data_IF_222961364444
#
_entry.id   IF_222961364444
#
_cell.length_a   1.000
_cell.length_b   1.000
_cell.length_c   1.000
_cell.angle_alpha   90.00
_cell.angle_beta   90.00
_cell.angle_gamma   90.00
#
_symmetry.space_group_name_H-M   'P 1'
#
loop_
_entity.id
_entity.type
_entity.pdbx_description
1 polymer ?
#
# COMPACT_ATOMS: atom_id res chain seq x y z
N UNK A 1 -8.61 16.58 -14.85
CA UNK A 1 -7.70 16.46 -15.32
C UNK A 1 -8.33 15.06 -15.86
N UNK A 2 -8.53 15.13 -17.45
CA UNK A 2 -9.30 13.94 -18.28
C UNK A 2 -8.40 13.10 -18.42
N UNK A 3 -9.01 11.59 -18.13
CA UNK A 3 -8.19 10.37 -18.18
C UNK A 3 -7.42 9.92 -19.58
N UNK A 4 -7.85 10.53 -20.11
CA UNK A 4 -6.90 10.50 -21.53
C UNK A 4 -5.30 11.14 -21.70
N UNK A 5 -4.88 11.76 -20.37
CA UNK A 5 -3.33 12.28 -20.57
C UNK A 5 -2.62 11.05 -19.70
N UNK A 6 -2.73 10.76 -18.63
CA UNK A 6 -2.31 10.44 -17.92
C UNK A 6 -1.40 8.60 -18.22
N UNK A 7 -0.29 8.63 -18.10
CA UNK A 7 0.55 7.96 -18.90
C UNK A 7 0.51 6.65 -17.96
N UNK A 8 0.35 6.73 -16.85
CA UNK A 8 0.21 5.25 -16.02
C UNK A 8 -0.97 5.34 -15.08
N UNK A 9 -0.62 3.64 -14.90
CA UNK A 9 -2.41 3.83 -13.92
C UNK A 9 -1.44 3.36 -12.78
N UNK A 10 -2.28 3.98 -11.82
CA UNK A 10 -1.51 4.15 -10.24
C UNK A 10 -2.29 3.32 -9.23
N UNK A 11 -2.09 2.39 -8.48
CA UNK A 11 -3.11 1.12 -8.11
C UNK A 11 -2.15 1.60 -6.22
N UNK A 12 -3.15 2.10 -5.79
CA UNK A 12 -2.95 2.20 -4.34
C UNK A 12 -3.08 0.92 -3.64
N UNK A 13 -2.45 0.60 -2.68
CA UNK A 13 -1.85 -0.79 -1.75
C UNK A 13 -2.19 -0.27 -0.23
N UNK A 14 -2.91 0.49 0.12
CA UNK A 14 -3.27 0.56 1.59
C UNK A 14 -3.80 -0.25 2.90
N UNK A 15 -3.54 -0.20 4.01
CA UNK A 15 -3.63 -0.59 5.35
C UNK A 15 -2.66 -0.67 6.18
N UNK A 16 -3.49 -1.10 7.80
CA UNK A 16 -2.33 -1.22 8.67
C UNK A 16 -1.07 -1.35 8.44
N UNK A 17 -0.10 -0.67 9.09
CA UNK A 17 1.34 -1.71 9.53
C UNK A 17 1.22 -3.53 9.40
N UNK A 18 2.31 -4.06 9.15
CA UNK A 18 2.25 -5.20 9.50
C UNK A 18 0.66 -6.41 8.28
N UNK A 19 0.20 -5.64 7.72
CA UNK A 19 -1.08 -6.26 7.17
C UNK A 19 -1.07 -7.31 6.29
N UNK A 20 0.37 -7.17 5.36
CA UNK A 20 0.93 -7.86 4.50
C UNK A 20 1.19 -7.03 3.15
N UNK A 21 0.95 -5.76 3.22
CA UNK A 21 0.86 -4.92 1.68
C UNK A 21 2.17 -5.31 0.65
N UNK A 22 3.27 -4.81 1.46
CA UNK A 22 4.41 -5.24 0.32
C UNK A 22 4.21 -6.56 0.23
N UNK A 23 4.13 -7.74 0.70
CA UNK A 23 4.15 -8.89 0.23
C UNK A 23 2.99 -9.01 -1.52
N UNK A 24 1.97 -8.42 -0.53
CA UNK A 24 1.18 -8.11 -1.96
C UNK A 24 1.88 -7.16 -3.42
N UNK A 25 2.07 -6.29 -2.86
CA UNK A 25 2.55 -5.40 -4.14
C UNK A 25 3.70 -5.91 -5.12
N UNK A 26 4.41 -6.85 -3.68
CA UNK A 26 5.77 -7.36 -4.79
C UNK A 26 5.24 -8.65 -5.60
N UNK A 27 4.65 -9.80 -4.98
CA UNK A 27 3.36 -10.56 -6.11
C UNK A 27 2.79 -10.33 -7.19
N UNK A 28 2.22 -8.54 -7.39
CA UNK A 28 1.18 -7.83 -8.25
C UNK A 28 1.96 -7.55 -9.32
N UNK A 29 3.32 -7.40 -8.92
CA UNK A 29 4.36 -6.53 -9.81
C UNK A 29 5.34 -7.85 -10.61
N UNK A 30 5.45 -8.97 -9.73
CA UNK A 30 5.73 -10.11 -10.87
C UNK A 30 4.96 -10.48 -11.53
N UNK A 31 3.88 -10.48 -11.54
CA UNK A 31 2.19 -11.47 -12.01
C UNK A 31 2.34 -10.11 -13.12
N UNK A 32 1.98 -8.75 -13.17
CA UNK A 32 1.47 -8.15 -13.98
C UNK A 32 2.68 -7.53 -14.42
N UNK A 33 2.54 -7.37 -16.01
CA UNK A 33 3.62 -7.15 -17.28
C UNK A 33 3.38 -5.38 -17.22
N UNK A 34 4.69 -4.51 -17.28
CA UNK A 34 5.19 -3.15 -17.09
C UNK A 34 4.82 -2.75 -15.46
N UNK A 35 5.15 -3.67 -14.70
CA UNK A 35 4.45 -2.93 -13.12
C UNK A 35 5.61 -2.52 -11.98
N UNK A 36 5.87 -1.58 -11.63
CA UNK A 36 6.66 -1.29 -10.74
C UNK A 36 6.19 -0.71 -9.33
N UNK A 37 6.74 -0.88 -8.21
CA UNK A 37 6.04 -0.79 -7.05
C UNK A 37 7.39 0.87 -6.40
N UNK A 38 6.42 2.00 -6.01
CA UNK A 38 6.52 2.53 -5.18
C UNK A 38 6.40 2.62 -3.23
N UNK A 39 7.21 2.75 -2.83
CA UNK A 39 7.00 2.43 -1.29
C UNK A 39 6.29 3.68 -0.70
N UNK A 40 5.72 3.99 0.14
CA UNK A 40 5.21 5.38 1.05
C UNK A 40 6.96 5.22 1.87
N UNK A 41 7.15 4.34 2.61
CA UNK A 41 8.41 3.93 3.24
C UNK A 41 9.66 4.36 2.86
N UNK A 42 9.64 5.24 1.51
CA UNK A 42 10.80 5.92 1.06
C UNK A 42 10.93 6.91 1.26
N UNK A 43 9.59 7.64 1.63
CA UNK A 43 9.79 8.95 1.55
C UNK A 43 9.50 9.25 3.23
N UNK A 44 10.00 8.57 4.04
CA UNK A 44 10.23 8.96 5.62
C UNK A 44 11.18 10.26 5.57
N UNK A 45 11.02 11.27 6.63
CA UNK A 45 12.36 11.96 6.93
C UNK A 45 13.25 11.27 7.62
N UNK A 46 14.40 12.66 7.87
CA UNK A 46 15.90 11.46 8.57
C UNK A 46 14.93 11.33 9.77
N UNK A 47 16.10 10.58 10.61
CA UNK A 47 15.46 9.71 11.85
C UNK A 47 15.68 11.05 13.19
N UNK A 48 16.47 12.16 12.57
CA UNK A 48 15.96 13.09 13.44
C UNK A 48 14.86 14.11 13.79
N UNK A 49 14.18 13.93 12.18
CA UNK A 49 13.22 14.61 12.32
C UNK A 49 11.57 13.77 12.57
N UNK A 50 11.57 12.82 12.81
CA UNK A 50 10.87 12.03 13.25
C UNK A 50 10.01 12.34 14.61
N UNK A 51 9.03 12.90 14.57
CA UNK A 51 8.22 13.27 15.79
C UNK A 51 8.23 12.43 16.79
N UNK A 52 8.02 12.87 18.26
CA UNK A 52 8.61 12.44 19.69
C UNK A 52 7.27 12.28 20.28
N UNK A 53 6.62 11.57 20.16
CA UNK A 53 5.20 11.55 20.91
C UNK A 53 5.69 11.53 22.24
N UNK A 54 3.93 12.36 23.26
CA UNK A 54 3.79 13.09 24.42
C UNK A 54 5.04 11.71 26.03
N UNK A 55 4.77 10.08 25.03
CA UNK A 55 6.17 9.50 26.22
C UNK A 55 7.79 9.28 25.63
N UNK A 56 7.50 10.43 24.71
CA UNK A 56 8.89 10.67 24.35
C UNK A 56 9.52 9.12 23.55
N UNK A 57 9.07 8.79 22.80
CA UNK A 57 9.15 7.49 21.62
C UNK A 57 9.07 8.35 20.26
N UNK A 58 9.53 8.26 19.41
CA UNK A 58 9.79 8.49 17.72
C UNK A 58 8.50 7.42 17.35
N UNK A 59 7.37 8.50 16.71
CA UNK A 59 6.51 8.68 15.70
C UNK A 59 6.38 7.88 14.36
N UNK A 60 7.06 6.76 14.21
CA UNK A 60 7.35 6.48 12.69
C UNK A 60 5.77 6.29 11.91
N UNK A 61 5.03 6.14 12.74
CA UNK A 61 3.46 5.74 11.99
C UNK A 61 2.88 6.93 12.03
N UNK A 62 3.20 8.21 11.91
CA UNK A 62 2.16 9.11 11.38
C UNK A 62 2.18 9.86 10.03
N UNK A 63 1.68 10.78 10.17
CA UNK A 63 1.97 11.71 8.47
C UNK A 63 2.93 12.84 8.75
N UNK A 64 3.15 13.42 9.85
CA UNK A 64 4.47 14.14 10.17
C UNK A 64 5.84 13.15 9.97
N UNK A 65 5.79 11.76 10.04
CA UNK A 65 6.89 11.38 9.71
C UNK A 65 7.37 10.90 8.52
N UNK A 66 6.49 11.49 7.64
CA UNK A 66 6.97 11.70 6.37
C UNK A 66 7.06 12.66 5.55
N UNK A 67 7.67 12.36 4.10
CA UNK A 67 7.75 13.54 2.95
C UNK A 67 6.51 14.36 2.47
N UNK A 68 5.55 14.35 2.29
CA UNK A 68 4.17 14.04 1.78
C UNK A 68 4.04 15.10 0.54
N UNK A 69 4.78 15.83 0.64
CA UNK A 69 5.44 16.90 -0.82
C UNK A 69 6.24 15.87 -1.80
N UNK A 70 6.95 15.29 -1.52
CA UNK A 70 8.10 14.75 -2.19
C UNK A 70 7.13 13.49 -2.36
N UNK A 71 6.35 12.76 -1.95
CA UNK A 71 5.69 11.68 -2.49
C UNK A 71 4.13 12.10 -3.35
N UNK A 72 3.74 13.25 -3.35
CA UNK A 72 2.66 13.53 -4.54
C UNK A 72 3.60 14.27 -5.59
N UNK A 73 5.00 14.84 -4.97
CA UNK A 73 5.44 15.19 -6.72
C UNK A 73 6.39 13.83 -7.62
N UNK A 74 6.61 12.88 -6.46
CA UNK A 74 6.75 11.76 -7.16
C UNK A 74 5.38 11.09 -8.05
N UNK A 75 4.36 10.72 -7.22
CA UNK A 75 2.69 10.29 -8.02
C UNK A 75 2.24 11.36 -9.57
N UNK A 76 2.98 12.54 -9.20
CA UNK A 76 2.89 13.57 -10.53
C UNK A 76 3.69 13.11 -11.17
N UNK A 77 4.75 13.27 -11.25
CA UNK A 77 5.99 12.52 -12.50
C UNK A 77 5.43 11.50 -12.76
N UNK A 78 5.12 10.28 -11.88
CA UNK A 78 4.44 8.72 -12.86
C UNK A 78 3.35 9.35 -13.52
N UNK A 79 2.26 9.57 -13.21
CA UNK A 79 1.49 10.70 -13.87
C UNK A 79 1.63 10.84 -15.19
N UNK A 80 2.64 11.85 -14.64
CA UNK A 80 2.72 12.89 -16.36
C UNK A 80 3.67 12.15 -17.29
N UNK A 81 4.71 11.76 -16.93
CA UNK A 81 5.80 10.47 -17.54
C UNK A 81 5.76 8.96 -17.72
N UNK A 82 4.80 8.49 -16.86
CA UNK A 82 4.74 6.84 -17.15
C UNK A 82 5.72 6.42 -16.61
N UNK A 83 7.04 6.69 -15.47
CA UNK A 83 8.54 6.47 -15.32
C UNK A 83 8.30 7.07 -13.99
N UNK A 84 8.81 5.97 -13.60
CA UNK A 84 9.63 6.33 -11.81
C UNK A 84 10.61 7.38 -11.98
N UNK A 85 10.43 8.10 -11.28
CA UNK A 85 11.31 9.23 -11.21
C UNK A 85 12.81 8.93 -10.89
N UNK A 86 13.87 9.24 -11.52
CA UNK A 86 15.22 8.92 -11.63
C UNK A 86 15.87 9.39 -10.11
N UNK A 87 15.59 10.03 -9.02
CA UNK A 87 16.37 10.22 -8.08
C UNK A 87 15.78 9.30 -6.83
N UNK A 88 14.72 8.43 -7.32
CA UNK A 88 14.15 7.76 -6.09
C UNK A 88 15.05 6.40 -5.87
N UNK A 89 15.82 6.41 -5.17
CA UNK A 89 16.27 4.57 -4.60
C UNK A 89 15.26 4.39 -3.16
N UNK A 90 14.80 3.39 -3.85
CA UNK A 90 13.78 2.27 -3.18
C UNK A 90 14.89 1.76 -1.92
N UNK A 91 14.60 2.42 -0.39
CA UNK A 91 14.78 1.58 0.38
C UNK A 91 14.10 0.55 0.93
N UNK A 92 12.76 0.09 0.95
CA UNK A 92 12.21 -0.73 1.34
C UNK A 92 12.58 -2.04 0.66
N UNK A 93 12.63 -2.15 -0.64
CA UNK A 93 13.36 -3.14 -1.51
C UNK A 93 14.18 -4.12 -1.19
N UNK A 94 15.16 -2.87 0.19
CA UNK A 94 16.27 -3.82 0.91
C UNK A 94 15.87 -4.36 2.18
N UNK A 95 14.56 -4.10 2.73
CA UNK A 95 13.84 -5.27 3.98
C UNK A 95 13.30 -6.79 3.67
N UNK A 96 13.66 -7.14 4.36
CA UNK A 96 13.61 -8.55 3.95
C UNK A 96 12.04 -8.94 4.43
N UNK A 97 11.08 -9.64 2.93
CA UNK A 97 10.08 -10.30 3.50
C UNK A 97 10.30 -11.20 3.53
N UNK A 98 9.88 -12.70 4.84
CA UNK A 98 9.64 -13.36 5.07
C UNK A 98 8.50 -14.22 4.01
N UNK A 99 8.65 -15.65 4.22
CA UNK A 99 7.70 -16.43 3.25
C UNK A 99 6.43 -15.76 3.47
N UNK A 100 5.99 -16.15 1.76
CA UNK A 100 5.06 -15.44 1.79
C UNK A 100 3.24 -16.46 2.09
N UNK A 101 3.77 -17.89 2.30
CA UNK A 101 2.96 -18.54 1.98
C UNK A 101 2.13 -19.15 0.90
N UNK A 102 2.33 -18.00 -0.34
CA UNK A 102 1.52 -17.73 -1.56
C UNK A 102 1.97 -19.12 -2.57
N UNK A 103 0.75 -19.92 -2.68
CA UNK A 103 0.31 -20.88 -4.03
C UNK A 103 1.65 -20.27 -5.14
N UNK A 104 2.77 -21.29 -5.14
CA UNK A 104 3.73 -20.38 -6.59
C UNK A 104 3.25 -20.85 -7.81
N UNK A 105 2.00 -21.85 -7.95
CA UNK A 105 1.68 -22.47 -9.13
C UNK A 105 0.60 -21.67 -9.27
N UNK A 106 -0.72 -20.87 -8.14
CA UNK A 106 -1.34 -19.97 -8.60
C UNK A 106 -0.97 -18.68 -9.52
N UNK A 107 0.51 -18.09 -8.55
CA UNK A 107 0.99 -17.03 -8.85
C UNK A 107 1.42 -17.15 -10.77
N UNK A 108 1.99 -18.51 -10.75
CA UNK A 108 2.55 -18.58 -12.30
C UNK A 108 1.19 -18.62 -13.63
N UNK A 109 0.30 -19.18 -12.73
CA UNK A 109 -1.28 -19.22 -13.67
C UNK A 109 -1.43 -17.71 -13.70
N UNK A 110 -1.41 -16.90 -12.71
CA UNK A 110 -2.14 -15.21 -13.03
C UNK A 110 -0.77 -14.74 -13.67
N UNK A 111 0.17 -14.88 -13.80
CA UNK A 111 1.54 -14.09 -14.62
C UNK A 111 0.93 -14.87 -16.08
N UNK A 112 0.74 -15.74 -16.52
CA UNK A 112 0.38 -16.50 -18.11
C UNK A 112 -0.89 -15.77 -18.58
N UNK A 113 -1.88 -15.23 -17.20
CA UNK A 113 -2.61 -14.92 -18.01
C UNK A 113 -2.97 -13.38 -18.02
N UNK A 114 -2.47 -12.84 -17.16
CA UNK A 114 -1.40 -11.60 -17.28
C UNK A 114 -0.92 -11.23 -18.44
N UNK A 115 0.42 -11.72 -18.95
CA UNK A 115 1.21 -11.98 -20.12
C UNK A 115 0.00 -12.11 -21.41
N UNK A 116 -0.79 -13.32 -21.38
CA UNK A 116 -1.82 -13.92 -22.45
C UNK A 116 -2.81 -12.29 -22.94
N UNK A 117 -3.00 -11.88 -22.12
CA UNK A 117 -4.03 -10.41 -21.97
C UNK A 117 -3.86 -9.41 -22.06
N UNK A 118 -2.28 -8.95 -22.03
CA UNK A 118 -1.75 -7.80 -22.13
C UNK A 118 -1.70 -7.27 -23.43
N UNK A 119 -2.66 -7.57 -24.32
CA UNK A 119 -2.73 -6.95 -25.81
C UNK A 119 -2.48 -5.93 -25.86
N UNK A 120 -3.43 -4.65 -26.32
CA UNK A 120 -3.16 -2.88 -26.25
C UNK A 120 -2.45 -2.20 -25.00
N UNK A 121 -3.25 -3.10 -23.77
CA UNK A 121 -2.88 -2.90 -22.31
C UNK A 121 -0.97 -2.49 -22.28
N UNK A 122 -0.35 -3.40 -22.96
CA UNK A 122 0.96 -3.84 -22.58
C UNK A 122 1.86 -2.24 -22.65
N UNK A 123 1.49 -1.33 -22.86
CA UNK A 123 2.23 -0.68 -22.91
C UNK A 123 1.73 0.88 -22.19
N UNK A 124 0.75 0.48 -21.40
CA UNK A 124 0.65 1.70 -20.10
C UNK A 124 0.98 0.70 -18.93
N UNK A 125 2.18 1.65 -17.90
CA UNK A 125 3.25 1.19 -16.85
C UNK A 125 2.05 1.33 -16.45
N UNK A 126 2.12 0.32 -14.72
CA UNK A 126 1.67 0.05 -13.79
C UNK A 126 2.34 0.35 -12.67
N UNK A 127 1.69 1.38 -11.71
CA UNK A 127 2.80 1.71 -10.71
C UNK A 127 1.52 1.33 -9.25
N UNK A 128 2.06 0.12 -8.63
CA UNK A 128 1.64 -0.60 -7.38
C UNK A 128 2.52 0.67 -6.62
N UNK A 129 1.20 1.01 -5.42
CA UNK A 129 2.09 2.18 -4.20
C UNK A 129 1.41 1.70 -2.90
N UNK A 130 2.90 1.39 -2.42
CA UNK A 130 2.59 0.42 -1.26
C UNK A 130 2.51 1.03 -0.02
N UNK A 131 1.63 1.89 1.05
CA UNK A 131 1.52 2.48 1.80
C UNK A 131 0.63 1.90 2.92
N UNK A 132 1.09 2.58 4.31
CA UNK A 132 -0.07 2.53 5.32
C UNK A 132 -1.00 3.97 5.52
N UNK A 133 -0.80 4.89 5.05
CA UNK A 133 -1.42 6.61 5.28
C UNK A 133 -2.22 6.77 3.74
N UNK A 134 -1.62 6.14 3.06
CA UNK A 134 -2.62 6.14 1.51
C UNK A 134 -3.78 6.83 1.44
N UNK A 135 -4.53 5.93 2.42
CA UNK A 135 -6.03 5.88 2.68
C UNK A 135 -6.65 6.39 3.57
N UNK A 136 -5.74 7.43 4.52
CA UNK A 136 -6.14 7.95 5.77
C UNK A 136 -7.19 9.41 5.24
N UNK A 137 -8.06 9.73 6.70
CA UNK A 137 -8.67 10.72 6.42
C UNK A 137 -7.80 12.16 5.68
N UNK A 138 -6.57 12.28 6.12
CA UNK A 138 -6.13 13.58 5.47
C UNK A 138 -5.62 13.33 4.35
N UNK A 139 -5.27 12.25 4.11
CA UNK A 139 -4.35 11.93 2.84
C UNK A 139 -5.49 11.92 1.17
N UNK A 140 -6.41 12.66 1.73
CA UNK A 140 -7.46 12.43 0.53
C UNK A 140 -7.31 12.94 -1.23
N UNK A 141 -6.16 13.99 -0.60
CA UNK A 141 -5.45 14.39 -2.46
C UNK A 141 -4.67 13.42 -2.44
N UNK A 142 -3.93 12.75 -1.70
CA UNK A 142 -3.17 11.51 -2.48
C UNK A 142 -4.18 10.48 -3.09
N UNK A 143 -4.89 9.81 -1.94
CA UNK A 143 -5.92 9.10 -1.76
C UNK A 143 -6.67 8.62 -4.10
N UNK A 144 -6.88 10.41 -3.69
CA UNK A 144 -7.85 10.32 -5.35
C UNK A 144 -7.01 10.84 -6.28
N UNK A 145 -5.85 10.85 -6.47
CA UNK A 145 -4.94 10.45 -7.54
C UNK A 145 -4.93 8.75 -8.16
N UNK A 146 -5.36 7.47 -7.12
CA UNK A 146 -5.36 6.47 -7.86
C UNK A 146 -6.32 5.93 -8.40
N UNK A 147 -5.79 4.89 -9.58
CA UNK A 147 -7.22 4.48 -10.22
C UNK A 147 -8.09 3.28 -10.10
N UNK A 148 -6.75 2.92 -9.04
CA UNK A 148 -7.67 1.67 -8.80
C UNK A 148 -7.04 1.49 -6.57
N UNK A 149 -7.70 1.16 -5.79
CA UNK A 149 -7.38 1.56 -4.58
C UNK A 149 -8.21 0.56 -3.46
N UNK A 150 -6.61 -0.40 -3.21
CA UNK A 150 -6.93 -1.82 -2.91
C UNK A 150 -6.97 -1.84 -1.06
N UNK A 151 -7.53 -1.78 -0.21
CA UNK A 151 -7.67 -1.51 1.60
C UNK A 151 -7.34 -3.34 2.23
N UNK A 152 -5.95 -3.93 2.79
CA UNK A 152 -5.52 -4.87 3.29
C UNK A 152 -6.06 -4.52 4.53
N UNK A 153 -6.92 -5.03 4.81
CA UNK A 153 -6.86 -5.07 6.69
C UNK A 153 -5.92 -6.04 7.21
N UNK A 154 -6.05 -6.08 8.50
CA UNK A 154 -5.60 -7.15 9.67
C UNK A 154 -6.29 -6.13 11.06
N UNK A 155 -6.80 -7.73 12.39
CA UNK A 155 -6.84 -6.98 13.19
C UNK A 155 -5.73 -7.10 14.40
N UNK A 156 -5.77 -6.28 15.48
CA UNK A 156 -4.63 -5.91 16.35
C UNK A 156 -3.70 -6.93 16.89
N UNK A 157 -4.24 -8.40 16.38
CA UNK A 157 -3.66 -9.34 17.67
C UNK A 157 -2.50 -9.71 16.13
N UNK A 158 -3.36 -10.18 15.05
CA UNK A 158 -2.30 -10.39 14.04
C UNK A 158 -1.25 -9.24 13.64
N UNK A 159 -1.19 -8.18 13.61
CA UNK A 159 -0.54 -6.44 13.64
C UNK A 159 0.29 -6.95 14.69
N UNK A 160 0.13 -7.22 16.02
CA UNK A 160 1.12 -7.12 17.01
C UNK A 160 1.97 -8.39 16.89
N UNK A 161 1.57 -9.32 16.73
CA UNK A 161 2.33 -10.58 16.44
C UNK A 161 3.45 -10.69 15.33
N UNK A 162 2.77 -9.86 13.88
CA UNK A 162 3.81 -9.77 12.84
C UNK A 162 5.10 -8.32 13.23
N UNK A 163 4.58 -7.86 13.93
CA UNK A 163 5.34 -5.96 14.16
C UNK A 163 6.46 -6.83 15.28
N UNK A 164 6.53 -7.71 16.31
CA UNK A 164 6.85 -7.69 17.53
C UNK A 164 8.09 -8.78 16.63
N UNK A 165 8.06 -9.43 15.98
CA UNK A 165 8.34 -10.28 15.13
C UNK A 165 9.20 -10.05 14.29
N UNK A 166 9.44 -8.78 13.98
CA UNK A 166 10.07 -8.25 13.32
C UNK A 166 11.65 -8.00 13.88
N UNK A 167 13.15 -8.01 13.13
CA UNK A 167 13.82 -8.06 13.72
C UNK A 167 14.10 -6.57 13.94
N UNK A 168 13.82 -5.44 13.76
CA UNK A 168 14.24 -3.79 13.19
C UNK A 168 13.42 -3.50 11.90
N UNK A 169 14.16 -2.49 11.47
CA UNK A 169 13.80 -1.39 10.43
C UNK A 169 15.20 -1.25 9.74
N UNK A 170 15.78 -0.69 8.68
CA UNK A 170 16.92 -0.25 8.25
C UNK A 170 16.11 1.12 7.79
N UNK A 171 16.60 2.09 8.05
CA UNK A 171 16.50 3.58 8.26
C UNK A 171 17.07 4.24 7.24
N UNK A 172 17.14 5.45 7.02
CA UNK A 172 18.01 6.85 6.34
C UNK A 172 19.26 6.65 6.99
N UNK A 173 19.48 6.77 8.00
CA UNK A 173 20.48 6.71 8.97
C UNK A 173 21.24 6.36 9.97
N UNK A 174 20.51 4.70 9.91
CA UNK A 174 20.76 3.83 10.72
C UNK A 174 19.79 2.50 10.48
N UNK A 175 19.61 1.90 11.79
CA UNK A 175 18.45 1.03 12.20
C UNK A 175 17.71 1.12 13.34
N UNK A 176 16.44 0.79 13.61
CA UNK A 176 15.40 1.51 14.22
C UNK A 176 14.52 0.07 14.85
N UNK A 177 14.93 -0.12 15.38
CA UNK A 177 13.85 -0.90 17.12
C UNK A 177 13.38 -0.43 17.46
N UNK A 178 11.07 -0.88 17.37
CA UNK A 178 10.37 -0.80 18.17
C UNK A 178 10.37 -1.45 19.58
N UNK A 179 10.37 0.08 20.53
CA UNK A 179 10.15 -0.10 22.18
C UNK A 179 9.28 -1.41 22.33
N UNK A 180 9.34 -1.95 23.36
CA UNK A 180 8.31 -2.29 24.25
C UNK A 180 7.36 -1.86 24.46
N UNK A 181 5.97 -2.31 23.99
CA UNK A 181 4.63 -1.62 23.60
C UNK A 181 4.09 -0.36 22.43
N UNK A 182 5.16 -0.68 21.72
CA UNK A 182 5.29 0.70 20.26
C UNK A 182 3.63 -0.07 19.59
N UNK A 183 3.59 -1.22 18.89
CA UNK A 183 2.56 -1.75 18.92
C UNK A 183 0.68 -0.99 19.14
N UNK A 184 1.03 -1.07 20.50
CA UNK A 184 -0.54 -0.37 21.10
C UNK A 184 -0.10 1.00 20.85
N UNK A 185 0.91 1.36 21.80
CA UNK A 185 0.88 2.83 21.58
C UNK A 185 1.09 3.67 20.58
N UNK A 186 1.67 3.68 19.47
CA UNK A 186 1.95 4.40 18.09
C UNK A 186 1.33 3.34 17.41
N UNK A 187 1.79 2.35 17.13
CA UNK A 187 0.95 1.60 15.49
C UNK A 187 -0.54 1.70 15.20
N UNK A 188 -0.67 0.98 16.30
CA UNK A 188 -1.96 0.81 16.46
C UNK A 188 -3.14 1.68 16.60
N UNK A 189 -2.81 2.78 17.85
CA UNK A 189 -3.35 4.13 17.78
C UNK A 189 -3.26 4.97 16.80
N UNK A 190 -2.21 5.43 15.92
CA UNK A 190 -2.59 6.01 15.05
C UNK A 190 -3.30 5.46 13.54
N UNK A 191 -2.87 3.85 13.28
CA UNK A 191 -3.93 3.70 12.74
C UNK A 191 -5.48 3.94 12.85
N UNK A 192 -5.82 3.36 13.75
CA UNK A 192 -7.00 3.93 14.94
C UNK A 192 -7.61 5.44 14.56
N UNK A 193 -6.74 6.13 14.60
CA UNK A 193 -6.96 7.61 14.44
C UNK A 193 -7.14 8.09 12.75
N UNK A 194 -6.18 7.93 12.13
CA UNK A 194 -6.48 8.29 10.74
C UNK A 194 -7.19 7.30 9.75
N UNK A 195 -7.46 6.28 10.05
CA UNK A 195 -8.73 5.08 9.29
C UNK A 195 -10.08 5.05 9.77
N UNK A 196 -10.51 5.58 11.02
CA UNK A 196 -11.75 5.86 11.75
C UNK A 196 -13.06 6.27 10.86
N UNK A 197 -12.78 6.76 10.84
CA UNK A 197 -13.50 7.59 9.56
C UNK A 197 -14.17 6.27 8.50
N UNK A 198 -13.79 5.30 8.13
CA UNK A 198 -14.11 4.23 7.27
C UNK A 198 -14.43 3.22 7.80
N UNK A 199 -15.29 3.36 9.24
CA UNK A 199 -15.31 2.83 9.64
C UNK A 199 -16.66 2.61 10.21
N UNK A 200 -17.24 1.70 11.03
CA UNK A 200 -19.17 2.24 11.86
C UNK A 200 -18.21 2.30 13.13
N UNK A 201 -18.93 3.26 13.81
CA UNK A 201 -18.45 3.63 15.17
C UNK A 201 -16.91 4.37 15.11
N UNK A 202 -15.94 4.20 14.44
CA UNK A 202 -14.54 4.56 14.27
C UNK A 202 -13.77 3.36 15.28
N UNK A 203 -14.28 2.15 15.02
CA UNK A 203 -13.95 1.08 15.30
C UNK A 203 -13.08 0.09 13.84
N UNK A 204 -11.82 0.32 14.17
CA UNK A 204 -10.82 0.01 13.17
C UNK A 204 -11.24 -1.68 12.84
N UNK A 205 -11.60 -2.56 14.09
CA UNK A 205 -11.74 -3.86 14.10
C UNK A 205 -13.14 -4.37 13.18
N UNK A 206 -14.12 -3.59 13.68
CA UNK A 206 -15.27 -3.70 13.33
C UNK A 206 -15.60 -3.75 11.55
N UNK A 207 -16.73 -3.12 11.58
CA UNK A 207 -17.67 -3.07 9.97
C UNK A 207 -17.32 -1.97 9.41
N UNK A 208 -16.65 -2.13 8.41
CA UNK A 208 -16.71 -0.57 7.57
C UNK A 208 -18.21 0.08 6.80
N UNK A 209 -17.77 1.29 6.62
CA UNK A 209 -19.31 1.90 5.59
C UNK A 209 -19.31 1.45 4.70
N UNK A 210 -19.57 0.60 4.36
CA UNK A 210 -19.68 -0.01 2.43
C UNK A 210 -20.02 1.21 1.74
N UNK A 211 -20.97 1.94 1.78
CA UNK A 211 -21.39 3.48 0.79
C UNK A 211 -20.20 4.34 1.03
N UNK A 212 -19.18 4.38 2.25
CA UNK A 212 -18.35 5.11 1.85
C UNK A 212 -16.79 4.93 1.49
N UNK A 213 -16.92 3.41 1.46
CA UNK A 213 -15.66 3.14 0.93
C UNK A 213 -16.30 3.29 -0.82
N UNK A 214 -17.65 2.47 -0.95
CA UNK A 214 -17.53 2.20 -2.72
C UNK A 214 -17.72 3.67 -3.40
N UNK A 215 -18.63 4.88 -2.46
CA UNK A 215 -18.37 6.36 -2.89
C UNK A 215 -16.65 6.70 -2.73
N UNK A 216 -16.07 6.77 -2.28
CA UNK A 216 -14.65 7.13 -2.35
C UNK A 216 -13.80 6.20 -3.31
N UNK A 217 -14.26 4.91 -3.74
CA UNK A 217 -13.54 3.86 -4.39
C UNK A 217 -12.55 3.17 -4.11
N UNK A 218 -12.46 2.70 -2.87
CA UNK A 218 -11.26 1.45 -2.00
C UNK A 218 -12.37 0.70 -1.52
N UNK A 219 -11.97 -0.60 -2.28
CA UNK A 219 -12.00 -1.56 -2.51
C UNK A 219 -11.42 -2.24 -1.60
N UNK A 220 -12.16 -2.97 -0.76
CA UNK A 220 -11.74 -3.41 0.85
C UNK A 220 -11.48 -5.43 0.59
N UNK A 221 -10.07 -5.36 1.40
CA UNK A 221 -10.17 -6.99 1.03
C UNK A 221 -11.22 -7.47 2.03
N UNK A 222 -11.98 -8.87 1.50
CA UNK A 222 -13.00 -9.55 2.29
C UNK A 222 -11.74 -10.46 3.15
N UNK A 223 -12.47 -10.52 4.44
CA UNK A 223 -12.09 -10.82 5.66
C UNK A 223 -11.70 -12.40 5.28
N UNK A 224 -12.45 -13.50 4.49
CA UNK A 224 -12.02 -14.36 3.84
C UNK A 224 -10.73 -14.33 3.11
N UNK A 225 -10.41 -13.59 2.46
CA UNK A 225 -9.51 -13.60 1.72
C UNK A 225 -7.91 -13.13 2.66
N UNK A 226 -8.55 -12.14 3.25
CA UNK A 226 -7.37 -11.93 4.31
C UNK A 226 -6.08 -13.02 5.20
N UNK A 227 -7.10 -14.12 5.36
CA UNK A 227 -6.02 -15.32 5.75
C UNK A 227 -5.20 -16.10 4.69
N UNK A 228 -5.37 -15.61 3.45
CA UNK A 228 -4.69 -16.57 2.73
C UNK A 228 -4.06 -15.64 1.84
N UNK A 229 -2.26 -15.16 1.48
CA UNK A 229 -1.86 -14.39 0.78
C UNK A 229 -2.10 -14.86 -0.77
N UNK A 230 -2.79 -15.60 -1.20
CA UNK A 230 -2.61 -16.18 -2.37
C UNK A 230 -4.45 -15.59 -2.67
N UNK A 231 -5.74 -15.93 -1.76
CA UNK A 231 -6.92 -15.48 -2.22
C UNK A 231 -6.55 -13.67 -2.17
N UNK A 232 -5.51 -13.25 -1.14
CA UNK A 232 -5.33 -11.72 -1.33
C UNK A 232 -5.38 -11.62 -2.98
N UNK A 233 -3.90 -12.02 -3.72
CA UNK A 233 -3.37 -11.48 -4.87
C UNK A 233 -4.32 -12.30 -6.12
N UNK A 234 -5.29 -13.03 -6.00
CA UNK A 234 -6.46 -13.60 -6.68
C UNK A 234 -7.30 -12.17 -6.99
N UNK A 235 -7.71 -12.21 -5.52
CA UNK A 235 -8.67 -10.68 -5.36
C UNK A 235 -8.32 -9.25 -6.16
N UNK A 236 -6.97 -9.24 -5.49
CA UNK A 236 -6.00 -7.93 -6.04
C UNK A 236 -6.32 -7.57 -7.70
N UNK A 237 -5.64 -9.01 -8.20
CA UNK A 237 -5.37 -9.28 -9.46
C UNK A 237 -6.49 -8.94 -10.48
N UNK A 238 -7.87 -9.53 -10.14
CA UNK A 238 -8.99 -9.08 -10.51
C UNK A 238 -9.32 -7.60 -10.34
N UNK A 239 -9.34 -6.97 -9.66
CA UNK A 239 -9.61 -5.29 -9.09
C UNK A 239 -8.62 -4.87 -10.31
N UNK A 240 -7.34 -4.97 -10.60
CA UNK A 240 -6.64 -4.77 -11.49
C UNK A 240 -6.77 -5.01 -13.11
N UNK A 241 -6.93 -6.13 -12.98
CA UNK A 241 -7.26 -6.82 -14.75
C UNK A 241 -8.88 -6.02 -15.05
N UNK A 242 -9.46 -5.89 -14.21
CA UNK A 242 -11.34 -5.39 -14.38
C UNK A 242 -11.21 -3.87 -14.75
N UNK A 243 -10.29 -3.26 -14.48
CA UNK A 243 -10.12 -1.59 -14.36
C UNK A 243 -9.23 -1.44 -15.12
N UNK A 244 -8.00 -1.74 -15.81
CA UNK A 244 -7.43 -2.10 -17.12
C UNK A 244 -8.52 -2.75 -18.51
N UNK A 245 -9.00 -3.92 -18.43
CA UNK A 245 -10.20 -3.65 -19.31
C UNK A 245 -11.03 -2.88 -19.56
N UNK A 246 -11.54 -2.04 -18.40
CA UNK A 246 -12.40 -1.04 -18.85
C UNK A 246 -11.59 0.00 -19.40
N UNK A 247 -10.56 0.64 -19.32
CA UNK A 247 -9.59 1.41 -19.44
C UNK A 247 -9.04 1.39 -21.45
N UNK A 248 -8.94 0.02 -21.51
CA UNK A 248 -8.67 -0.33 -22.89
C UNK A 248 -9.98 -0.14 -23.83
N UNK A 249 -11.20 -0.27 -23.90
CA UNK A 249 -12.76 -0.43 -23.60
C UNK A 249 -12.89 1.21 -24.62
N UNK A 250 -12.12 2.05 -23.47
CA UNK A 250 -12.50 3.63 -24.07
C UNK A 250 -12.19 4.16 -25.35
#
# INVERSE_FOLDING_TARGET
MSDSQNKAVLVGVSGVSSSGKTTLARLLRDILPNAFILHEDDFYKTDQEIPVNKDGVQDWDCLESLDLEALEKALDFIKTHGQSPPDLESKEDKNAVGESGVDKQRVAELKDQAHKNSGATSEVPIFIIDGFLLFSQEMQHIRDLFDVKLFLRANHKTVKQRREARSGYVTLEGFWEDPPGYVDSVVWANYAKDHAFLFEDGDVEGKLKEELCQRLGIDTAPQAVQSSMTACVDWAYTKISDHLSKRAAK
#
